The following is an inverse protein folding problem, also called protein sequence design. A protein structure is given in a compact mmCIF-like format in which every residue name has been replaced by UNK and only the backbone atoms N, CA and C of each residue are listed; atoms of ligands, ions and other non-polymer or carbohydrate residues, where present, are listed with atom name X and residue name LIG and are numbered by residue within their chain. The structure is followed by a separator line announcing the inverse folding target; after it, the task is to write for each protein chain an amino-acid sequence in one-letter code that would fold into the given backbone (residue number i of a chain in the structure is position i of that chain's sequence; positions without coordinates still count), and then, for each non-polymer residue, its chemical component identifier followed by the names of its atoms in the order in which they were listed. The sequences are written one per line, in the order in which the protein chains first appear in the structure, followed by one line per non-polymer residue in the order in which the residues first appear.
data_IF_395165421626
#
_entry.id   IF_395165421626
#
_cell.length_a   1.000
_cell.length_b   1.000
_cell.length_c   1.000
_cell.angle_alpha   90.00
_cell.angle_beta   90.00
_cell.angle_gamma   90.00
#
_symmetry.space_group_name_H-M   'P 1'
#
loop_
_entity.id
_entity.type
_entity.pdbx_description
1 polymer ?
#
# COMPACT_ATOMS: atom_id res chain seq x y z
N UNK A 1 15.41 -8.50 -11.01
CA UNK A 1 14.48 -9.11 -10.30
C UNK A 1 13.58 -8.29 -9.80
N UNK A 2 12.28 -8.53 -9.69
CA UNK A 2 11.74 -7.05 -9.10
C UNK A 2 11.61 -7.25 -7.79
N UNK A 3 11.80 -5.76 -7.29
CA UNK A 3 11.95 -5.83 -6.13
C UNK A 3 10.90 -4.86 -5.10
N UNK A 4 10.11 -5.41 -4.02
CA UNK A 4 9.38 -4.84 -3.56
C UNK A 4 9.57 -4.33 -2.14
N UNK A 5 9.22 -2.88 -1.78
CA UNK A 5 9.93 -2.09 -0.49
C UNK A 5 8.40 -1.98 0.08
N UNK A 6 8.29 -2.38 1.17
CA UNK A 6 7.47 -2.03 2.00
C UNK A 6 7.67 -0.53 3.03
N UNK A 7 6.47 0.23 2.55
CA UNK A 7 6.77 1.52 3.32
C UNK A 7 5.25 1.97 4.22
N UNK A 8 5.62 2.57 5.31
CA UNK A 8 4.17 3.57 5.66
C UNK A 8 4.10 4.72 5.01
N UNK A 9 2.56 4.99 4.52
CA UNK A 9 2.67 6.31 4.05
C UNK A 9 2.59 7.50 4.61
N UNK A 10 2.32 7.17 6.18
CA UNK A 10 1.98 8.17 7.24
C UNK A 10 3.57 8.99 6.96
N UNK A 11 4.53 7.96 7.23
CA UNK A 11 5.59 8.48 7.95
C UNK A 11 7.02 8.51 6.21
N UNK A 12 6.55 8.51 4.96
CA UNK A 12 7.19 8.15 4.15
C UNK A 12 8.63 7.24 4.26
N UNK A 13 8.66 6.65 5.38
CA UNK A 13 9.48 5.29 5.77
C UNK A 13 9.57 4.26 4.94
N UNK A 14 10.78 3.84 4.61
CA UNK A 14 10.77 2.54 3.87
C UNK A 14 11.22 1.30 5.06
N UNK A 15 10.47 0.29 5.90
CA UNK A 15 10.44 -0.67 6.81
C UNK A 15 11.09 -1.48 6.22
N UNK A 16 10.80 -2.28 5.18
CA UNK A 16 11.46 -3.42 5.11
C UNK A 16 11.30 -3.63 3.32
N UNK A 17 12.11 -4.46 2.89
CA UNK A 17 12.01 -4.95 1.16
C UNK A 17 12.65 -6.54 1.39
N UNK A 18 11.80 -6.80 0.01
CA UNK A 18 12.06 -8.36 -0.46
C UNK A 18 12.09 -8.47 -2.06
N UNK A 19 12.37 -9.61 -2.14
CA UNK A 19 11.80 -9.69 -4.14
C UNK A 19 10.72 -10.52 -4.35
N UNK A 20 10.13 -11.38 -3.22
CA UNK A 20 8.92 -12.13 -3.48
C UNK A 20 7.57 -11.50 -2.61
N UNK A 21 6.66 -11.61 -3.51
CA UNK A 21 5.22 -10.79 -2.82
C UNK A 21 5.07 -11.27 -1.73
N UNK A 22 5.01 -12.79 -1.78
CA UNK A 22 4.09 -13.21 -0.65
C UNK A 22 4.46 -12.97 0.80
N UNK A 23 5.93 -13.09 0.30
CA UNK A 23 6.62 -12.40 2.01
C UNK A 23 6.68 -10.78 1.97
N UNK A 24 6.59 -10.03 0.63
CA UNK A 24 6.47 -8.85 0.67
C UNK A 24 4.75 -8.68 2.03
N UNK A 25 3.78 -9.41 1.41
CA UNK A 25 2.37 -9.24 1.81
C UNK A 25 2.45 -9.68 3.75
N UNK A 26 3.58 -10.62 3.70
CA UNK A 26 3.36 -11.36 5.27
C UNK A 26 4.11 -10.00 5.84
N UNK A 27 5.11 -9.60 5.52
CA UNK A 27 6.16 -8.35 6.22
C UNK A 27 5.31 -7.19 6.49
N UNK A 28 4.66 -6.79 5.17
CA UNK A 28 3.45 -5.65 5.21
C UNK A 28 2.47 -5.65 6.66
N UNK A 29 1.93 -7.43 6.12
CA UNK A 29 0.56 -7.60 7.36
C UNK A 29 1.16 -7.63 8.34
N UNK A 30 2.69 -7.97 8.40
CA UNK A 30 3.52 -7.39 10.12
C UNK A 30 3.45 -6.00 10.55
N UNK A 31 4.19 -5.53 9.43
CA UNK A 31 4.15 -4.13 9.80
C UNK A 31 3.02 -3.34 10.25
N UNK A 32 1.93 -3.69 9.46
CA UNK A 32 0.56 -2.91 9.71
C UNK A 32 0.30 -3.15 11.02
N UNK A 33 0.06 -4.67 11.51
CA UNK A 33 -0.19 -4.79 12.95
C UNK A 33 0.74 -4.56 14.62
N UNK A 34 1.83 -4.49 14.19
CA UNK A 34 2.82 -3.59 15.01
C UNK A 34 2.72 -1.76 14.65
N UNK A 35 2.16 -1.08 13.65
CA UNK A 35 1.88 0.12 13.76
C UNK A 35 0.66 0.62 14.02
N UNK A 36 0.62 1.96 13.77
CA UNK A 36 -0.73 2.51 14.57
C UNK A 36 -1.82 2.32 13.98
N UNK A 37 -2.83 2.29 14.76
CA UNK A 37 -4.56 2.07 14.14
C UNK A 37 -4.57 3.31 13.01
N UNK A 38 -4.65 3.38 11.82
CA UNK A 38 -5.15 3.79 10.95
C UNK A 38 -4.44 4.38 9.82
N UNK A 39 -2.92 4.09 10.37
CA UNK A 39 -1.61 4.12 9.73
C UNK A 39 -1.67 3.07 8.05
N UNK A 40 -1.21 3.25 7.13
CA UNK A 40 -1.54 2.73 6.60
C UNK A 40 -0.25 2.13 5.59
N UNK A 41 0.20 0.70 5.67
CA UNK A 41 1.29 0.15 4.95
C UNK A 41 1.60 -0.60 3.74
N UNK A 42 1.81 0.07 2.73
CA UNK A 42 2.21 0.07 1.73
C UNK A 42 3.19 -1.33 1.16
N UNK A 43 2.89 -1.91 0.28
CA UNK A 43 3.90 -2.79 -0.82
C UNK A 43 3.45 -2.16 -2.27
N UNK A 44 5.26 -1.50 -2.50
CA UNK A 44 5.65 -0.85 -3.34
C UNK A 44 6.48 -1.49 -4.31
N UNK A 45 6.31 -1.28 -5.96
CA UNK A 45 6.99 -1.99 -7.15
C UNK A 45 6.95 -0.66 -7.86
N UNK A 46 8.35 -0.46 -8.29
CA UNK A 46 8.87 0.25 -9.34
C UNK A 46 8.57 2.04 -8.91
N UNK A 47 8.18 2.25 -8.09
CA UNK A 47 7.36 3.34 -7.96
C UNK A 47 5.80 3.52 -7.62
N UNK A 48 5.48 2.38 -7.42
CA UNK A 48 3.80 1.91 -7.59
C UNK A 48 3.61 1.56 -6.54
N UNK A 49 2.29 1.50 -5.73
CA UNK A 49 1.81 0.53 -4.71
C UNK A 49 0.94 -0.42 -5.57
N UNK A 50 1.23 -1.43 -5.08
CA UNK A 50 0.86 -2.95 -5.10
C UNK A 50 -0.39 -3.34 -4.53
N UNK A 51 0.21 -3.03 -3.24
CA UNK A 51 -1.01 -3.21 -2.14
C UNK A 51 -0.90 -2.45 -0.87
N UNK A 52 -2.46 -2.18 -1.01
CA UNK A 52 -2.17 -1.72 0.41
C UNK A 52 -2.70 -2.21 1.72
N UNK A 53 -2.26 -1.96 3.20
CA UNK A 53 -3.06 -2.38 4.52
C UNK A 53 -3.27 -1.35 5.31
N UNK A 54 -4.10 -1.37 6.32
CA UNK A 54 -4.34 -1.02 7.43
C UNK A 54 -4.92 -1.96 8.24
N UNK A 55 -4.49 -0.86 9.57
CA UNK A 55 -4.78 -1.08 11.27
C UNK A 55 -6.28 -1.04 11.77
N UNK A 56 -7.13 -1.72 11.60
CA UNK A 56 -8.73 -1.04 12.42
C UNK A 56 -8.45 -1.09 13.60
N UNK A 57 -9.66 -0.14 14.38
CA UNK A 57 -9.58 0.00 15.67
C UNK A 57 -10.32 -1.15 16.22
N UNK A 58 -10.78 -2.64 15.51
CA UNK A 58 -10.69 -3.43 16.32
C UNK A 58 -9.56 -4.61 16.47
N UNK A 59 -8.61 -3.93 16.21
CA UNK A 59 -7.33 -5.11 15.86
C UNK A 59 -6.87 -5.61 14.15
N UNK A 60 -8.05 -5.79 13.32
CA UNK A 60 -8.13 -6.64 12.49
C UNK A 60 -7.19 -5.99 11.18
N UNK A 61 -6.16 -6.52 10.57
CA UNK A 61 -5.39 -5.64 9.30
C UNK A 61 -6.57 -6.06 8.11
N UNK A 62 -6.61 -4.96 7.42
CA UNK A 62 -7.27 -5.36 6.14
C UNK A 62 -6.59 -4.54 5.02
N UNK A 63 -6.95 -5.45 3.96
CA UNK A 63 -6.47 -4.89 2.94
C UNK A 63 -7.29 -3.35 1.85
N UNK A 64 -6.56 -2.58 1.44
CA UNK A 64 -7.49 -1.44 0.95
C UNK A 64 -7.36 -1.69 -0.47
N UNK A 65 -8.36 -1.11 -1.25
CA UNK A 65 -8.46 -1.31 -2.68
C UNK A 65 -7.65 0.12 -3.11
N UNK A 66 -6.79 -0.46 -4.17
CA UNK A 66 -5.56 0.73 -4.70
C UNK A 66 -6.73 1.12 -5.90
N UNK A 67 -7.78 2.29 -5.42
CA UNK A 67 -8.24 2.89 -6.69
C UNK A 67 -7.02 4.09 -7.10
N UNK A 68 -6.52 2.97 -8.58
CA UNK A 68 -6.27 4.28 -9.66
C UNK A 68 -6.52 5.41 -9.74
N UNK A 69 -5.52 6.57 -9.63
CA UNK A 69 -6.58 7.80 -9.46
C UNK A 69 -7.34 7.92 -11.36
N UNK A 70 -8.61 7.84 -10.78
CA UNK A 70 -9.91 8.22 -11.68
C UNK A 70 -9.26 8.85 -13.18
N UNK A 71 -8.98 8.45 -14.40
CA UNK A 71 -8.70 9.02 -15.50
C UNK A 71 -9.33 10.75 -15.68
N UNK A 72 -8.63 11.52 -15.80
CA UNK A 72 -9.27 12.88 -15.93
C UNK A 72 -10.05 13.02 -16.45
N UNK A 73 -11.89 12.63 -16.33
CA UNK A 73 -13.03 13.14 -16.65
C UNK A 73 -12.52 14.38 -17.93
N UNK A 74 -12.28 13.87 -19.58
CA UNK A 74 -12.27 14.80 -20.78
C UNK A 74 -13.49 14.94 -20.55
N UNK A 75 -13.67 16.65 -20.31
CA UNK A 75 -14.95 16.76 -20.56
C UNK A 75 -15.35 17.53 -22.06
N UNK A 76 -15.87 16.17 -22.74
CA UNK A 76 -16.60 15.73 -23.93
C UNK A 76 -17.87 16.99 -24.25
N UNK A 77 -17.11 18.01 -24.59
CA UNK A 77 -18.20 19.45 -24.70
C UNK A 77 -17.60 19.70 -26.56
N UNK A 78 -18.04 19.15 -27.15
CA UNK A 78 -18.05 19.35 -28.64
C UNK A 78 -18.87 20.14 -29.40
N UNK A 79 -18.19 21.17 -30.09
CA UNK A 79 -19.30 21.88 -30.27
C UNK A 79 -19.76 23.01 -30.42
#
# INVERSE_FOLDING_TARGET
MPRFDITNESTEDTLDSTHDLQDAVRMALEAARTGTVGDPVSIEQDGKCVKQFILLKDGTVRELEITAPLPPVLSLHRA
#
